data_IF_478721846585
#
_entry.id   IF_478721846585
#
_cell.length_a   1.000
_cell.length_b   1.000
_cell.length_c   1.000
_cell.angle_alpha   90.00
_cell.angle_beta   90.00
_cell.angle_gamma   90.00
#
_symmetry.space_group_name_H-M   'P 1'
#
loop_
_entity.id
_entity.type
_entity.pdbx_description
1 polymer ?
#
# COMPACT_ATOMS: atom_id res chain seq x y z
N UNK A 1 24.42 16.65 -17.28
CA UNK A 1 23.44 17.53 -17.05
C UNK A 1 22.05 17.42 -17.16
N UNK A 2 21.34 17.15 -16.29
CA UNK A 2 20.03 17.24 -16.11
C UNK A 2 19.55 18.29 -17.12
N UNK A 3 19.44 19.51 -17.08
CA UNK A 3 18.40 20.42 -17.79
C UNK A 3 18.48 20.22 -18.97
N UNK A 4 19.90 19.63 -19.79
CA UNK A 4 19.31 19.16 -21.15
C UNK A 4 18.54 18.40 -21.84
N UNK A 5 18.69 17.06 -20.79
CA UNK A 5 17.50 16.43 -20.70
C UNK A 5 16.17 16.28 -20.84
N UNK A 6 15.71 17.56 -20.18
CA UNK A 6 14.02 17.81 -19.97
C UNK A 6 13.44 17.90 -21.15
N UNK A 7 12.40 17.12 -21.39
CA UNK A 7 11.77 17.12 -22.53
C UNK A 7 10.72 17.97 -22.25
N UNK A 8 10.59 19.15 -23.30
CA UNK A 8 9.46 19.53 -23.33
C UNK A 8 8.44 20.04 -24.16
N UNK A 9 8.78 19.22 -25.10
CA UNK A 9 8.16 18.58 -26.86
C UNK A 9 7.19 17.75 -26.40
N UNK A 10 7.65 17.05 -25.82
CA UNK A 10 6.99 15.48 -25.80
C UNK A 10 5.82 15.63 -24.60
N UNK A 11 6.12 16.22 -23.79
CA UNK A 11 5.22 16.80 -22.74
C UNK A 11 4.07 17.86 -23.16
N UNK A 12 4.48 18.48 -24.13
CA UNK A 12 3.35 19.66 -24.60
C UNK A 12 2.49 18.85 -25.56
N UNK A 13 3.24 18.24 -26.61
CA UNK A 13 2.16 17.08 -27.70
C UNK A 13 1.63 16.14 -26.40
N UNK A 14 1.86 15.73 -25.82
CA UNK A 14 0.97 14.71 -24.51
C UNK A 14 -0.03 15.61 -23.98
N UNK A 15 -0.03 17.03 -23.84
CA UNK A 15 -1.00 17.66 -22.94
C UNK A 15 -1.98 18.24 -24.23
N UNK A 16 -1.30 18.64 -25.25
CA UNK A 16 -2.20 19.08 -26.50
C UNK A 16 -2.88 17.67 -26.94
N UNK A 17 -2.75 16.27 -26.89
CA UNK A 17 -3.15 15.20 -27.56
C UNK A 17 -4.29 14.77 -26.60
N UNK A 18 -3.99 15.09 -24.92
CA UNK A 18 -5.15 14.62 -23.94
C UNK A 18 -6.03 15.57 -23.46
N UNK A 19 -5.50 17.13 -24.05
CA UNK A 19 -6.90 18.07 -24.19
C UNK A 19 -7.82 17.69 -25.31
N UNK A 20 -7.51 17.20 -26.22
CA UNK A 20 -8.28 16.51 -27.66
C UNK A 20 -8.50 15.57 -27.54
N UNK A 21 -9.40 14.85 -25.99
CA UNK A 21 -9.59 13.36 -25.99
C UNK A 21 -10.83 13.32 -26.77
N UNK A 22 -11.52 13.68 -27.36
CA UNK A 22 -12.20 13.38 -28.05
C UNK A 22 -12.38 12.89 -29.42
N UNK A 23 -11.36 13.35 -29.91
CA UNK A 23 -10.79 13.23 -31.37
C UNK A 23 -9.25 12.77 -31.75
N UNK A 24 -8.49 12.28 -30.35
CA UNK A 24 -7.07 12.00 -30.38
C UNK A 24 -7.59 10.72 -28.97
N UNK A 25 -6.34 9.73 -28.97
CA UNK A 25 -6.51 8.83 -28.01
C UNK A 25 -4.89 8.98 -27.67
N UNK A 26 -4.65 9.15 -26.61
CA UNK A 26 -3.45 9.48 -25.66
C UNK A 26 -2.85 8.31 -24.77
N UNK A 27 -1.90 7.52 -25.45
CA UNK A 27 -1.33 6.17 -24.59
C UNK A 27 0.08 6.51 -23.97
N UNK A 28 0.47 6.38 -22.94
CA UNK A 28 1.81 6.67 -22.28
C UNK A 28 1.75 5.39 -21.41
N UNK A 29 1.18 4.77 -21.70
CA UNK A 29 1.47 3.02 -20.87
C UNK A 29 1.13 1.75 -21.92
N UNK A 30 2.43 0.38 -22.13
CA UNK A 30 1.91 -0.34 -23.06
C UNK A 30 1.10 -0.97 -22.55
N UNK A 31 0.40 -1.28 -21.65
CA UNK A 31 -1.05 -2.00 -20.81
C UNK A 31 -2.57 -1.52 -21.75
N UNK A 32 -2.00 0.40 -22.07
CA UNK A 32 -3.56 0.59 -22.41
C UNK A 32 -3.71 0.36 -23.93
N UNK A 33 -2.72 -0.23 -24.66
CA UNK A 33 -2.65 -0.05 -26.18
C UNK A 33 -4.16 -1.00 -26.40
N UNK A 34 -4.48 -2.13 -26.02
CA UNK A 34 -5.74 -2.86 -25.87
C UNK A 34 -6.81 -2.15 -25.76
N UNK A 35 -6.84 -0.84 -24.65
CA UNK A 35 -8.40 -0.01 -24.34
C UNK A 35 -8.10 0.81 -25.18
N UNK A 36 -7.47 1.25 -26.29
CA UNK A 36 -6.64 2.45 -26.41
C UNK A 36 -7.73 1.77 -28.38
N UNK A 37 -7.14 0.95 -29.03
CA UNK A 37 -7.58 0.53 -29.96
C UNK A 37 -9.19 0.19 -29.85
N UNK A 38 -10.30 0.17 -28.58
CA UNK A 38 -11.74 0.25 -28.93
C UNK A 38 -11.79 1.39 -27.82
N UNK A 39 -11.04 2.11 -27.53
CA UNK A 39 -11.69 3.31 -26.32
C UNK A 39 -12.81 3.92 -27.27
N UNK A 40 -13.68 4.28 -26.69
CA UNK A 40 -14.80 5.15 -26.74
C UNK A 40 -14.72 6.64 -26.00
N UNK A 41 -15.83 7.28 -26.73
CA UNK A 41 -14.90 8.75 -25.65
C UNK A 41 -14.52 9.05 -24.11
N UNK A 42 -15.38 7.67 -23.17
CA UNK A 42 -15.19 7.83 -21.88
C UNK A 42 -13.79 7.03 -21.59
N UNK A 43 -13.72 6.05 -22.44
CA UNK A 43 -12.10 5.35 -22.27
C UNK A 43 -11.01 6.51 -22.65
N UNK A 44 -11.19 7.60 -23.85
CA UNK A 44 -10.33 8.24 -24.24
C UNK A 44 -10.13 8.95 -23.23
N UNK A 45 -11.44 9.76 -22.54
CA UNK A 45 -10.98 11.14 -21.03
C UNK A 45 -10.51 10.06 -20.33
N UNK A 46 -10.88 8.71 -20.03
CA UNK A 46 -9.62 7.81 -18.79
C UNK A 46 -8.23 7.88 -19.05
N UNK A 47 -7.92 7.89 -20.44
CA UNK A 47 -6.31 7.80 -21.36
C UNK A 47 -6.08 9.44 -21.10
N UNK A 48 -6.71 10.30 -20.88
CA UNK A 48 -6.49 11.46 -21.18
C UNK A 48 -6.14 12.02 -19.79
N UNK A 49 -7.33 11.69 -18.77
CA UNK A 49 -6.60 11.45 -17.51
C UNK A 49 -4.85 11.08 -16.77
N UNK A 50 -4.99 10.33 -17.70
CA UNK A 50 -3.85 9.16 -17.06
C UNK A 50 -2.64 10.10 -17.82
N UNK A 51 -2.42 10.97 -18.39
CA UNK A 51 -1.52 11.71 -19.65
C UNK A 51 -1.68 12.53 -18.39
N UNK A 52 -2.48 13.14 -18.27
CA UNK A 52 -2.43 14.51 -17.60
C UNK A 52 -1.72 14.33 -16.05
N UNK A 53 -2.25 13.31 -15.40
CA UNK A 53 -1.04 12.85 -14.04
C UNK A 53 0.55 12.43 -14.90
N UNK A 54 0.42 11.78 -15.50
CA UNK A 54 2.20 11.48 -15.58
C UNK A 54 2.51 12.80 -16.09
N UNK A 55 2.10 13.65 -16.86
CA UNK A 55 2.49 15.47 -16.90
C UNK A 55 2.78 16.15 -15.77
N UNK A 56 2.39 16.02 -15.23
CA UNK A 56 2.34 16.29 -13.49
C UNK A 56 3.13 15.98 -12.46
N UNK A 57 3.32 14.12 -12.54
CA UNK A 57 4.60 13.64 -11.92
C UNK A 57 5.88 14.09 -12.46
N UNK A 58 6.35 14.68 -14.01
CA UNK A 58 7.09 14.83 -14.83
C UNK A 58 7.65 16.23 -14.44
N UNK A 59 6.42 16.72 -14.16
CA UNK A 59 6.62 18.39 -13.54
C UNK A 59 7.66 18.59 -12.19
N UNK A 60 6.47 17.87 -11.38
CA UNK A 60 7.09 17.62 -10.15
C UNK A 60 8.55 17.26 -9.85
N UNK A 61 8.88 15.99 -10.63
CA UNK A 61 10.30 15.77 -10.49
C UNK A 61 11.59 16.74 -10.73
N UNK A 62 11.07 17.67 -12.20
CA UNK A 62 11.99 18.76 -12.40
C UNK A 62 11.96 19.66 -11.45
N UNK A 63 10.86 20.10 -11.17
CA UNK A 63 10.63 21.01 -9.87
C UNK A 63 11.51 20.92 -8.46
N UNK A 64 10.96 19.64 -8.24
CA UNK A 64 12.12 19.19 -7.07
C UNK A 64 13.36 19.36 -7.21
N UNK A 65 14.17 18.69 -8.55
CA UNK A 65 15.67 18.89 -8.34
C UNK A 65 16.08 20.12 -8.39
N UNK A 66 15.24 21.18 -9.16
CA UNK A 66 15.54 22.45 -9.15
C UNK A 66 15.68 23.21 -7.74
N UNK A 67 14.73 22.89 -7.21
CA UNK A 67 14.51 23.23 -5.50
C UNK A 67 15.89 22.72 -4.82
N UNK A 68 16.37 22.01 -5.31
CA UNK A 68 17.31 21.44 -4.41
C UNK A 68 18.88 22.16 -5.18
N UNK A 69 18.77 22.72 -6.28
CA UNK A 69 19.71 23.03 -7.04
C UNK A 69 20.28 24.60 -6.34
N UNK A 70 18.94 24.96 -6.03
CA UNK A 70 18.55 26.61 -5.32
C UNK A 70 19.36 26.90 -4.32
N UNK A 71 19.01 25.84 -3.29
CA UNK A 71 18.99 25.79 -1.93
C UNK A 71 17.75 26.21 -1.20
N UNK A 72 16.81 26.70 -2.50
CA UNK A 72 15.01 27.10 -2.12
C UNK A 72 14.76 25.78 -1.20
N UNK A 73 13.40 26.17 -0.39
CA UNK A 73 12.97 24.95 0.62
C UNK A 73 11.73 24.59 -0.69
N UNK A 74 11.79 23.46 -1.09
CA UNK A 74 11.14 22.30 -2.18
C UNK A 74 9.37 22.30 -1.21
N UNK A 75 8.84 22.45 -2.45
CA UNK A 75 7.44 21.91 -2.42
C UNK A 75 7.13 21.03 -1.88
N UNK A 76 6.85 20.00 -1.02
CA UNK A 76 6.30 18.85 -1.13
C UNK A 76 4.89 18.64 -1.34
N UNK A 77 4.99 17.79 -2.73
CA UNK A 77 3.83 16.57 -3.21
C UNK A 77 3.46 15.65 -3.26
N UNK A 78 2.59 15.35 -2.44
CA UNK A 78 2.17 13.84 -2.03
C UNK A 78 1.00 13.32 -3.03
N UNK A 79 1.43 12.41 -4.29
CA UNK A 79 0.96 11.44 -4.84
C UNK A 79 0.76 10.16 -4.54
N UNK A 80 -1.01 9.80 -4.50
CA UNK A 80 -1.28 8.38 -4.10
C UNK A 80 -2.35 7.59 -5.10
N UNK A 81 -2.10 6.44 -5.38
CA UNK A 81 -2.46 6.11 -6.64
C UNK A 81 -3.53 5.34 -6.30
N UNK A 82 -5.07 5.70 -6.03
CA UNK A 82 -6.42 4.68 -5.76
C UNK A 82 -6.28 3.06 -6.30
N UNK A 83 -5.91 2.38 -5.05
CA UNK A 83 -5.78 0.91 -4.95
C UNK A 83 -6.98 0.17 -5.17
N UNK A 84 -8.35 0.82 -4.35
CA UNK A 84 -9.64 -0.06 -4.27
C UNK A 84 -10.57 1.00 -3.23
N UNK A 85 -11.85 0.99 -3.53
CA UNK A 85 -12.69 1.27 -2.43
C UNK A 85 -13.00 0.31 -1.48
N UNK A 86 -12.41 0.45 -0.23
CA UNK A 86 -14.03 -0.21 1.03
C UNK A 86 -14.89 -0.18 0.81
N UNK A 87 -15.43 -1.43 2.09
CA UNK A 87 -16.71 -1.12 2.37
C UNK A 87 -17.32 -0.18 2.75
N UNK A 88 -16.65 0.52 3.44
CA UNK A 88 -17.45 1.48 4.07
C UNK A 88 -15.53 1.90 4.95
N UNK A 89 -15.98 3.62 5.18
CA UNK A 89 -14.46 4.31 6.24
C UNK A 89 -14.77 3.77 7.42
N UNK A 90 -14.29 4.90 8.60
CA UNK A 90 -14.10 4.39 9.96
C UNK A 90 -15.55 3.86 10.68
N UNK A 91 -16.79 4.59 10.07
CA UNK A 91 -17.81 4.14 10.75
C UNK A 91 -18.59 3.95 9.22
N UNK A 92 -19.74 2.94 9.44
CA UNK A 92 -20.57 2.69 8.54
C UNK A 92 -21.00 2.95 7.62
N UNK A 93 -21.62 4.51 7.37
CA UNK A 93 -21.86 5.57 6.91
C UNK A 93 -20.66 6.03 6.38
N UNK A 94 -19.39 6.00 6.52
CA UNK A 94 -18.65 6.74 5.66
C UNK A 94 -17.46 5.84 4.43
N UNK A 95 -17.03 6.88 3.36
CA UNK A 95 -16.47 6.26 2.16
C UNK A 95 -15.08 6.28 2.81
N UNK A 96 -14.66 5.02 2.20
CA UNK A 96 -13.42 4.91 2.77
C UNK A 96 -12.52 4.13 1.38
N UNK A 97 -11.21 4.51 1.29
CA UNK A 97 -10.34 4.19 -0.09
C UNK A 97 -9.17 3.80 0.36
N UNK A 98 -8.63 2.70 -0.71
CA UNK A 98 -6.93 2.71 -0.01
C UNK A 98 -6.70 3.24 -0.94
N UNK A 99 -5.38 4.01 -1.28
CA UNK A 99 -4.15 4.56 -1.80
C UNK A 99 -3.33 3.78 -1.41
N UNK A 100 -2.20 3.86 -2.91
CA UNK A 100 -0.35 3.12 -2.35
C UNK A 100 -0.08 4.79 -2.87
N UNK A 101 1.60 4.56 -2.37
CA UNK A 101 2.74 5.57 -3.10
C UNK A 101 3.55 4.57 -3.57
N UNK A 102 4.52 4.72 -4.40
CA UNK A 102 5.42 3.84 -4.95
C UNK A 102 6.01 3.04 -3.73
N UNK A 103 6.05 3.38 -2.93
CA UNK A 103 7.09 3.10 -1.52
C UNK A 103 6.41 1.90 -1.16
N UNK A 104 4.72 1.80 -0.88
CA UNK A 104 3.89 1.00 -0.45
C UNK A 104 4.29 -0.67 -0.41
N UNK A 105 4.75 -1.68 0.61
CA UNK A 105 4.60 -2.48 0.53
C UNK A 105 3.68 -3.15 -0.06
N UNK A 106 3.59 -4.34 -1.18
CA UNK A 106 2.32 -5.14 -1.77
C UNK A 106 2.00 -6.42 -0.28
N UNK A 107 0.57 -5.82 -0.51
CA UNK A 107 0.30 -7.30 0.32
C UNK A 107 -0.83 -8.30 -0.47
N UNK A 108 -0.64 -9.40 -0.14
CA UNK A 108 -1.96 -10.02 -1.05
C UNK A 108 -2.50 -10.59 0.43
N UNK A 109 -4.29 -10.78 -0.18
CA UNK A 109 -5.18 -11.27 0.48
C UNK A 109 -5.34 -12.81 0.31
N UNK A 110 -4.63 -13.82 1.27
CA UNK A 110 -5.23 -14.82 0.92
C UNK A 110 -6.02 -15.66 0.99
N UNK A 111 -6.96 -15.33 1.96
CA UNK A 111 -8.34 -15.81 2.40
C UNK A 111 -8.79 -14.81 3.54
N UNK A 112 -10.67 -14.58 3.22
CA UNK A 112 -11.31 -14.27 4.30
C UNK A 112 -12.19 -13.13 3.68
N UNK A 113 -12.69 -12.87 4.43
CA UNK A 113 -13.63 -11.10 4.10
C UNK A 113 -13.14 -10.59 3.38
N UNK A 114 -13.51 -9.44 2.85
CA UNK A 114 -12.98 -7.69 2.70
C UNK A 114 -12.66 -7.10 3.64
N UNK A 115 -11.69 -6.24 3.68
CA UNK A 115 -11.03 -5.45 4.85
C UNK A 115 -11.84 -4.17 4.91
N UNK A 116 -12.28 -4.10 6.25
CA UNK A 116 -12.45 -2.87 6.59
C UNK A 116 -11.62 -1.96 6.97
N UNK A 117 -12.19 -0.37 6.85
CA UNK A 117 -10.90 0.85 7.47
C UNK A 117 -9.80 0.24 8.73
N UNK A 118 -10.84 -0.39 9.33
CA UNK A 118 -10.45 -0.66 11.17
C UNK A 118 -9.58 -1.64 10.69
N UNK A 119 -9.24 -2.37 10.25
CA UNK A 119 -9.12 -3.99 9.50
C UNK A 119 -7.57 -3.52 9.00
N UNK A 120 -7.80 -2.88 8.02
CA UNK A 120 -6.68 -1.74 7.29
C UNK A 120 -5.58 -1.18 8.39
N UNK A 121 -6.10 -0.50 9.68
CA UNK A 121 -5.73 0.08 10.24
C UNK A 121 -4.95 -0.97 11.28
N UNK A 122 -5.58 -1.20 12.22
CA UNK A 122 -4.72 -2.66 13.23
C UNK A 122 -3.79 -3.70 12.18
N UNK A 123 -3.69 -4.08 11.09
CA UNK A 123 -3.37 -4.41 9.88
C UNK A 123 -1.72 -4.21 10.07
N UNK A 124 -1.85 -2.23 9.70
CA UNK A 124 -0.69 -1.91 9.70
C UNK A 124 0.14 -1.66 10.78
N UNK A 125 -0.76 -1.82 11.81
CA UNK A 125 0.29 -1.56 13.12
C UNK A 125 0.59 -2.70 13.53
N UNK A 126 0.01 -3.46 13.57
CA UNK A 126 0.79 -5.04 13.50
C UNK A 126 2.03 -5.14 12.55
N UNK A 127 2.20 -4.96 11.58
CA UNK A 127 2.92 -5.14 10.53
C UNK A 127 4.25 -4.09 10.75
N UNK A 128 3.82 -3.19 11.13
CA UNK A 128 4.67 -1.48 11.66
C UNK A 128 5.70 -2.28 13.02
N UNK A 129 4.73 -3.30 13.95
CA UNK A 129 5.52 -3.81 15.14
C UNK A 129 6.47 -4.79 15.16
N UNK A 130 5.65 -5.56 13.78
CA UNK A 130 6.71 -7.20 14.09
C UNK A 130 8.10 -6.83 12.87
N UNK A 131 7.76 -5.56 12.27
CA UNK A 131 9.05 -5.32 11.16
C UNK A 131 10.41 -5.00 11.72
N UNK A 132 10.14 -4.26 13.19
CA UNK A 132 11.19 -4.04 14.00
C UNK A 132 12.16 -5.22 14.38
N UNK A 133 11.06 -6.66 14.53
CA UNK A 133 11.99 -7.78 15.14
C UNK A 133 12.37 -8.70 13.66
N UNK A 134 12.21 -8.32 12.81
CA UNK A 134 12.32 -9.09 10.75
C UNK A 134 13.39 -10.09 11.09
N UNK A 135 13.97 -10.22 12.26
CA UNK A 135 15.23 -11.34 12.17
C UNK A 135 14.87 -12.50 13.27
N UNK A 136 14.15 -12.06 14.26
CA UNK A 136 13.89 -13.01 15.44
C UNK A 136 12.14 -13.37 15.48
N UNK A 137 11.91 -14.26 15.95
CA UNK A 137 10.30 -14.67 16.81
C UNK A 137 9.45 -13.77 17.19
N UNK A 138 8.59 -12.88 16.09
CA UNK A 138 8.03 -12.07 17.43
C UNK A 138 6.42 -11.97 16.46
N UNK A 139 5.82 -11.77 17.61
CA UNK A 139 4.30 -11.82 17.58
C UNK A 139 3.76 -10.64 17.95
N UNK A 140 2.86 -10.04 17.33
CA UNK A 140 2.07 -8.69 17.75
C UNK A 140 0.27 -8.72 17.62
N UNK A 141 0.11 -8.54 19.14
CA UNK A 141 -1.26 -8.51 18.69
C UNK A 141 -1.96 -6.98 18.86
N UNK A 142 -3.01 -6.64 18.16
CA UNK A 142 -3.42 -5.34 17.93
C UNK A 142 -5.34 -5.28 18.06
N UNK A 143 -5.42 -4.08 18.90
CA UNK A 143 -6.85 -4.09 19.31
C UNK A 143 -6.89 -2.76 19.09
N UNK A 144 -7.69 -2.21 18.11
CA UNK A 144 -7.89 -0.65 18.39
C UNK A 144 -7.25 -0.18 18.13
N UNK A 145 -6.01 0.09 16.82
CA UNK A 145 -4.66 0.54 16.66
C UNK A 145 -3.72 0.54 17.86
N UNK A 146 -4.15 -0.27 18.95
CA UNK A 146 -3.10 -0.21 20.02
C UNK A 146 -3.00 -1.70 20.44
N UNK A 147 -1.44 -2.16 20.75
CA UNK A 147 -0.97 -3.53 20.78
C UNK A 147 -1.63 -3.90 22.23
N UNK A 148 -2.20 -5.19 22.23
CA UNK A 148 -2.97 -5.70 23.33
C UNK A 148 -1.41 -6.67 23.90
N UNK A 149 -0.81 -6.89 23.44
CA UNK A 149 0.43 -8.06 23.49
C UNK A 149 1.33 -7.81 22.35
N UNK A 150 2.70 -7.80 22.94
CA UNK A 150 4.03 -7.95 21.70
C UNK A 150 5.04 -8.73 22.41
N UNK A 151 5.41 -9.69 21.80
CA UNK A 151 6.49 -11.25 22.75
C UNK A 151 7.53 -11.48 21.78
N UNK A 152 8.55 -11.32 21.58
CA UNK A 152 9.61 -12.57 21.48
C UNK A 152 9.49 -14.28 22.09
N UNK A 153 9.77 -14.84 21.08
CA UNK A 153 9.66 -16.47 21.68
C UNK A 153 10.80 -17.07 20.63
N UNK A 154 11.07 -18.22 21.43
CA UNK A 154 11.93 -19.49 21.04
C UNK A 154 11.48 -20.40 19.13
N UNK A 155 9.70 -19.80 19.48
CA UNK A 155 9.24 -19.95 18.13
C UNK A 155 8.12 -19.48 17.75
N UNK A 156 7.13 -19.35 16.74
CA UNK A 156 6.44 -17.91 16.74
C UNK A 156 5.53 -18.47 17.28
N UNK A 157 5.12 -20.18 17.71
CA UNK A 157 4.00 -20.08 18.69
C UNK A 157 4.45 -19.71 19.91
N UNK A 158 5.33 -20.14 20.65
CA UNK A 158 6.45 -19.53 21.83
C UNK A 158 5.80 -17.94 22.18
N UNK A 159 6.08 -17.50 21.04
CA UNK A 159 6.10 -16.11 21.01
C UNK A 159 4.41 -15.39 20.92
N UNK A 160 3.78 -16.26 20.27
CA UNK A 160 2.26 -15.84 19.89
C UNK A 160 1.57 -16.47 21.39
N UNK A 161 1.83 -17.58 21.78
CA UNK A 161 1.48 -17.38 23.40
C UNK A 161 1.57 -16.57 23.96
N UNK A 162 3.38 -16.34 24.49
CA UNK A 162 3.29 -15.21 25.68
C UNK A 162 2.67 -13.72 25.10
N UNK A 163 2.31 -13.53 23.37
CA UNK A 163 2.13 -12.42 23.35
C UNK A 163 0.24 -12.21 23.43
N UNK A 164 -0.33 -13.33 23.31
CA UNK A 164 -2.17 -13.88 24.47
C UNK A 164 -2.08 -13.52 25.31
N UNK A 165 -0.88 -13.93 26.25
CA UNK A 165 -0.89 -14.10 27.52
C UNK A 165 -0.59 -12.75 28.69
N UNK A 166 -0.44 -11.65 27.73
CA UNK A 166 -0.15 -10.37 27.70
C UNK A 166 -1.78 -9.55 28.64
N UNK A 167 -2.73 -10.17 27.45
CA UNK A 167 -4.25 -9.53 28.23
C UNK A 167 -5.15 -10.56 27.08
N UNK A 168 -5.51 -11.78 27.11
CA UNK A 168 -6.17 -12.44 26.62
C UNK A 168 -7.66 -11.93 26.67
N UNK A 169 -7.93 -11.02 27.36
CA UNK A 169 -9.65 -10.61 27.38
C UNK A 169 -9.60 -9.25 26.04
N UNK A 170 -8.50 -9.03 26.16
CA UNK A 170 -8.78 -7.80 24.51
C UNK A 170 -7.91 -8.70 23.27
N UNK A 171 -6.75 -9.37 23.44
CA UNK A 171 -6.49 -10.53 22.53
C UNK A 171 -7.57 -11.17 21.32
N UNK A 172 -8.50 -11.43 22.63
CA UNK A 172 -9.83 -11.72 21.58
C UNK A 172 -10.35 -11.11 20.71
N UNK A 173 -10.69 -11.54 19.43
CA UNK A 173 -10.64 -10.52 18.23
C UNK A 173 -9.78 -9.53 17.77
N UNK A 174 -8.75 -9.83 18.64
CA UNK A 174 -7.24 -9.19 17.96
C UNK A 174 -7.15 -9.25 16.89
N UNK A 175 -6.21 -8.41 16.13
CA UNK A 175 -5.67 -8.59 14.60
C UNK A 175 -3.66 -9.30 14.90
N UNK A 176 -3.47 -10.31 14.42
CA UNK A 176 -2.04 -10.93 15.07
C UNK A 176 -1.16 -10.56 13.92
N UNK A 177 -0.33 -10.17 14.35
CA UNK A 177 0.72 -9.97 12.97
C UNK A 177 2.04 -10.68 13.38
N UNK A 178 2.96 -11.35 12.65
CA UNK A 178 3.58 -12.34 12.93
C UNK A 178 5.05 -11.76 12.02
N UNK A 179 6.15 -12.00 12.46
CA UNK A 179 7.40 -11.94 11.91
C UNK A 179 8.10 -12.64 11.08
N UNK A 180 7.69 -13.67 11.14
CA UNK A 180 7.80 -15.03 10.62
C UNK A 180 6.81 -15.95 10.19
N UNK A 181 6.86 -16.82 8.82
CA UNK A 181 6.12 -17.54 8.22
C UNK A 181 5.30 -18.87 9.72
N UNK A 182 3.68 -18.72 9.72
CA UNK A 182 3.13 -19.37 10.45
C UNK A 182 3.09 -21.06 10.11
N UNK A 183 3.67 -21.62 11.31
CA UNK A 183 3.90 -23.12 11.03
C UNK A 183 2.09 -23.82 11.07
N UNK A 184 1.92 -25.24 10.69
CA UNK A 184 0.69 -25.54 11.24
C UNK A 184 0.56 -25.85 12.50
N UNK A 185 1.03 -25.75 13.47
CA UNK A 185 0.94 -25.74 15.02
C UNK A 185 0.05 -24.24 15.33
N UNK A 186 0.55 -23.25 15.17
CA UNK A 186 0.15 -22.01 15.08
C UNK A 186 -1.07 -21.87 14.49
N UNK A 187 -1.30 -22.23 13.37
CA UNK A 187 -2.77 -22.50 12.13
C UNK A 187 -3.91 -22.79 13.17
N UNK A 188 -3.58 -23.65 13.66
CA UNK A 188 -4.32 -25.29 14.32
C UNK A 188 -4.90 -24.43 15.34
N UNK A 189 -3.90 -23.71 16.26
CA UNK A 189 -4.35 -23.18 17.65
C UNK A 189 -5.30 -21.82 17.09
N UNK A 190 -4.72 -21.35 16.60
CA UNK A 190 -5.58 -19.63 15.92
C UNK A 190 -6.95 -20.50 15.29
N UNK A 191 -7.43 -21.26 14.32
CA UNK A 191 -8.40 -21.77 13.80
C UNK A 191 -9.71 -22.17 15.16
N UNK A 192 -8.69 -22.35 16.30
CA UNK A 192 -9.43 -23.26 17.34
C UNK A 192 -9.99 -21.88 18.36
N UNK A 193 -9.53 -20.77 17.88
CA UNK A 193 -9.99 -19.72 18.77
C UNK A 193 -10.96 -18.94 17.65
N UNK A 194 -12.24 -19.55 18.21
CA UNK A 194 -13.31 -18.68 17.58
C UNK A 194 -13.09 -17.38 17.41
N UNK A 195 -13.01 -16.25 16.60
CA UNK A 195 -13.31 -14.93 16.59
C UNK A 195 -12.33 -14.01 16.37
N UNK A 196 -10.99 -14.22 16.38
CA UNK A 196 -9.34 -13.69 16.07
C UNK A 196 -9.76 -13.22 14.24
N UNK A 197 -9.34 -12.41 14.31
CA UNK A 197 -9.22 -11.65 13.33
C UNK A 197 -7.88 -11.73 12.53
N UNK A 198 -7.37 -13.16 11.77
CA UNK A 198 -6.20 -13.48 12.02
C UNK A 198 -5.27 -12.92 10.84
N UNK A 199 -4.54 -12.24 10.70
CA UNK A 199 -3.79 -11.66 9.55
C UNK A 199 -2.41 -12.03 9.30
N UNK A 200 -2.02 -13.03 8.87
CA UNK A 200 -0.43 -13.09 8.45
C UNK A 200 0.03 -12.15 7.70
N UNK A 201 1.42 -11.93 8.75
CA UNK A 201 2.35 -11.01 7.33
C UNK A 201 3.24 -11.84 7.44
N UNK A 202 4.05 -12.11 6.35
CA UNK A 202 5.18 -12.26 6.01
C UNK A 202 5.86 -11.21 5.22
N UNK A 203 6.91 -10.68 5.82
CA UNK A 203 7.83 -9.44 5.46
C UNK A 203 8.82 -9.95 4.44
N UNK A 204 8.18 -10.20 2.55
CA UNK A 204 9.60 -10.27 1.72
C UNK A 204 10.05 -9.10 1.86
N UNK A 205 11.03 -8.76 2.83
CA UNK A 205 12.10 -8.01 2.06
C UNK A 205 13.08 -7.98 1.33
N UNK A 206 12.40 -8.01 -0.37
CA UNK A 206 12.76 -7.95 -1.47
C UNK A 206 14.59 -6.73 -0.98
N UNK A 207 15.46 -7.73 -0.55
CA UNK A 207 16.91 -6.80 -0.62
C UNK A 207 16.90 -6.07 -1.83
N UNK A 208 16.71 -5.00 -2.20
CA UNK A 208 17.22 -4.10 -3.49
C UNK A 208 18.77 -4.48 -3.16
N UNK A 209 19.33 -5.49 -4.24
CA UNK A 209 20.46 -5.60 -4.66
C UNK A 209 21.35 -4.56 -5.29
N UNK A 210 22.11 -3.66 -4.39
CA UNK A 210 23.21 -2.73 -4.10
C UNK A 210 23.55 -3.06 -6.09
N UNK A 211 23.31 -1.91 -6.69
CA UNK A 211 23.54 -1.80 -8.16
C UNK A 211 24.75 -0.65 -8.14
#
# INVERSE_FOLDING_TARGET
DVIKNIDVVGMTLLRAGAKNYRNVTVIIDKVDYYVALNANEFGRLKLAAKAFNFAANYDRAISSLLAEQTGEKPFKTLSFEKVRDLKYGENPHQKGAIYKTERMVDYEVLDGKELSFNDILNVTEAANIVSEFFDVNAVSIIRHTKPCGVALGRSIYDAYTKAFDCDPISSFYGTVGFSKTVDSEVAKHLNSMAGLGVFFFHFFLKKKKKI
#
